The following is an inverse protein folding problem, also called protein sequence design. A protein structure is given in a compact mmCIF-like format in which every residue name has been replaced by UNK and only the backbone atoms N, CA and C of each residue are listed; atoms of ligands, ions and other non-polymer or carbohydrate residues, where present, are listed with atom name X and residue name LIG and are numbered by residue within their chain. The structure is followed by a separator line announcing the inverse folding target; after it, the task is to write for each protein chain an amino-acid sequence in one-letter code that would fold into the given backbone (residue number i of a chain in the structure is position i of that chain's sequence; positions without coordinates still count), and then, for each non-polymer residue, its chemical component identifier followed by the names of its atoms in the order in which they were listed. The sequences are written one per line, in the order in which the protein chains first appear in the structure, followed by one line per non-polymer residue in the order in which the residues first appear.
data_IF_330827999806
#
_entry.id   IF_330827999806
#
_cell.length_a   1.000
_cell.length_b   1.000
_cell.length_c   1.000
_cell.angle_alpha   90.00
_cell.angle_beta   90.00
_cell.angle_gamma   90.00
#
_symmetry.space_group_name_H-M   'P 1'
#
loop_
_entity.id
_entity.type
_entity.pdbx_description
1 polymer ?
#
# COMPACT_ATOMS: atom_id res chain seq x y z
N UNK A 1 10.17 14.34 -16.44
CA UNK A 1 8.33 13.51 -15.90
C UNK A 1 8.01 14.50 -15.27
N UNK A 2 6.52 14.85 -15.01
CA UNK A 2 5.60 15.70 -14.68
C UNK A 2 5.49 14.77 -13.38
N UNK A 3 5.83 15.15 -12.19
CA UNK A 3 5.73 14.39 -10.59
C UNK A 3 3.78 14.68 -10.35
N UNK A 4 3.33 13.83 -10.73
CA UNK A 4 1.82 13.02 -9.96
C UNK A 4 1.82 13.18 -8.89
N UNK A 5 1.11 14.36 -7.89
CA UNK A 5 1.13 14.84 -6.68
C UNK A 5 -0.36 14.58 -6.16
N UNK A 6 -1.33 13.90 -7.04
CA UNK A 6 -2.66 13.89 -6.73
C UNK A 6 -3.52 12.70 -7.85
N UNK A 7 -4.09 12.26 -7.33
CA UNK A 7 -4.81 10.94 -7.86
C UNK A 7 -6.35 10.49 -7.44
N UNK A 8 -6.80 10.05 -7.66
CA UNK A 8 -8.82 9.49 -7.28
C UNK A 8 -8.33 7.55 -6.94
N UNK A 9 -8.91 7.77 -5.53
CA UNK A 9 -9.64 6.35 -5.55
C UNK A 9 -10.68 6.04 -4.92
N UNK A 10 -11.36 5.14 -5.64
CA UNK A 10 -12.56 4.56 -5.64
C UNK A 10 -12.69 3.22 -4.29
N UNK A 11 -13.61 3.83 -3.45
CA UNK A 11 -14.47 2.36 -2.02
C UNK A 11 -15.42 2.56 -2.59
N UNK A 12 -15.87 1.25 -2.31
CA UNK A 12 -17.62 0.97 -3.02
C UNK A 12 -18.10 2.17 -4.27
N UNK A 13 -19.49 2.48 -3.84
CA UNK A 13 -19.29 3.67 -4.75
C UNK A 13 -18.91 5.02 -4.75
N UNK A 14 -18.06 5.41 -3.92
CA UNK A 14 -17.40 6.46 -3.31
C UNK A 14 -15.99 6.49 -4.02
N UNK A 15 -15.88 8.10 -4.67
CA UNK A 15 -14.55 8.02 -5.04
C UNK A 15 -13.85 9.63 -4.27
N UNK A 16 -12.52 9.15 -4.09
CA UNK A 16 -11.67 9.77 -2.76
C UNK A 16 -10.38 10.56 -3.61
N UNK A 17 -10.30 11.73 -2.86
CA UNK A 17 -8.93 12.15 -3.74
C UNK A 17 -7.84 11.86 -3.00
N UNK A 18 -6.86 11.64 -3.27
CA UNK A 18 -5.70 11.33 -2.52
C UNK A 18 -4.37 11.61 -3.11
N UNK A 19 -3.69 12.07 -2.16
CA UNK A 19 -2.61 13.11 -2.71
C UNK A 19 -1.24 12.75 -1.70
N UNK A 20 0.23 13.07 -2.33
CA UNK A 20 1.27 12.84 -1.94
C UNK A 20 1.10 13.49 -0.14
N UNK A 21 0.57 14.29 -0.15
CA UNK A 21 0.88 14.73 1.38
C UNK A 21 0.09 14.44 2.26
N UNK A 22 -1.19 14.01 1.62
CA UNK A 22 -2.35 13.61 2.80
C UNK A 22 -1.44 12.11 3.06
N UNK A 23 -0.77 11.16 2.14
CA UNK A 23 0.03 9.97 2.43
C UNK A 23 0.68 10.03 3.30
N UNK A 24 1.90 10.95 3.34
CA UNK A 24 3.25 11.26 3.78
C UNK A 24 2.75 11.75 5.40
N UNK A 25 1.40 12.73 5.66
CA UNK A 25 0.69 12.39 6.89
C UNK A 25 -0.36 11.60 7.42
N UNK A 26 -0.62 10.54 6.71
CA UNK A 26 -1.18 9.69 7.28
C UNK A 26 -0.61 8.25 7.99
N UNK A 27 1.22 7.97 7.28
CA UNK A 27 2.37 7.43 7.68
C UNK A 27 2.69 8.22 9.34
N UNK A 28 2.74 9.45 9.89
CA UNK A 28 2.85 9.95 10.81
C UNK A 28 1.83 9.54 12.05
N UNK A 29 0.88 8.73 11.49
CA UNK A 29 0.11 8.50 12.74
C UNK A 29 -0.31 7.14 12.24
N UNK A 30 0.65 6.41 12.09
CA UNK A 30 0.59 5.14 11.59
C UNK A 30 2.08 4.40 12.22
N UNK A 31 1.79 3.14 12.77
CA UNK A 31 2.88 2.51 13.18
C UNK A 31 3.57 1.40 11.75
N UNK A 32 4.81 1.42 12.01
CA UNK A 32 5.12 1.34 10.51
C UNK A 32 5.03 -0.48 10.47
N UNK A 33 4.92 -1.19 9.00
CA UNK A 33 4.64 -2.76 9.33
C UNK A 33 6.34 -2.99 9.53
N UNK A 34 7.23 -2.20 9.70
CA UNK A 34 8.70 -2.95 10.04
C UNK A 34 9.17 -2.71 11.35
N UNK A 35 8.04 -2.43 12.12
CA UNK A 35 7.67 -3.02 13.94
C UNK A 35 7.81 -4.10 14.42
N UNK A 36 7.95 -4.29 15.81
CA UNK A 36 8.31 -5.88 16.23
C UNK A 36 6.45 -6.48 16.24
N UNK A 37 5.42 -5.74 15.53
CA UNK A 37 4.62 -6.45 15.15
C UNK A 37 3.88 -6.10 13.83
N UNK A 38 4.50 -7.24 12.78
CA UNK A 38 3.59 -6.96 11.29
C UNK A 38 2.52 -7.99 11.58
N UNK A 39 1.36 -7.32 10.87
CA UNK A 39 0.13 -8.01 10.36
C UNK A 39 0.77 -9.03 9.57
N UNK A 40 -0.17 -10.72 10.05
CA UNK A 40 0.10 -11.67 9.51
C UNK A 40 -0.58 -11.56 7.91
N UNK A 41 -1.75 -11.08 7.66
CA UNK A 41 -1.83 -11.54 6.50
C UNK A 41 -1.79 -9.94 5.39
N UNK A 42 -0.90 -9.10 5.73
CA UNK A 42 -0.97 -8.39 4.96
C UNK A 42 0.08 -8.51 3.82
N UNK A 43 0.19 -8.02 2.84
CA UNK A 43 1.32 -8.63 1.97
C UNK A 43 1.78 -7.23 0.83
N UNK A 44 1.36 -6.00 1.31
CA UNK A 44 1.70 -5.25 0.07
C UNK A 44 1.96 -3.52 1.00
N UNK A 45 2.97 -2.84 0.71
CA UNK A 45 3.92 -2.30 1.12
C UNK A 45 4.05 -0.75 0.34
N UNK A 46 3.84 0.39 1.07
CA UNK A 46 4.73 1.48 0.37
C UNK A 46 5.67 2.00 1.28
N UNK A 47 7.16 2.46 0.54
CA UNK A 47 8.02 3.51 1.17
C UNK A 47 7.70 4.04 1.57
N UNK A 48 7.37 4.92 2.74
CA UNK A 48 7.15 6.54 2.92
C UNK A 48 8.75 7.10 4.40
N UNK A 49 9.65 7.92 4.13
CA UNK A 49 10.45 8.14 4.76
C UNK A 49 11.39 6.74 4.39
N UNK A 50 12.11 6.11 5.48
CA UNK A 50 12.33 5.01 5.54
C UNK A 50 11.90 3.72 6.23
N UNK A 51 10.28 4.03 6.39
CA UNK A 51 9.75 2.92 6.73
C UNK A 51 8.65 1.99 5.87
N UNK A 52 8.59 0.85 6.35
CA UNK A 52 7.67 0.35 5.47
C UNK A 52 5.92 0.35 5.94
N UNK A 53 5.13 0.88 5.19
CA UNK A 53 3.76 1.09 6.04
C UNK A 53 2.40 0.44 4.74
N UNK A 54 1.49 -0.46 5.34
CA UNK A 54 0.75 -1.29 4.42
C UNK A 54 -0.23 -0.64 3.66
N UNK A 55 -0.61 -0.59 2.46
CA UNK A 55 -0.68 -0.16 1.19
C UNK A 55 -2.33 0.46 1.98
N UNK A 56 -2.84 -0.53 2.44
CA UNK A 56 -4.58 -0.07 2.73
C UNK A 56 -4.47 0.81 3.82
N UNK A 57 -4.03 0.56 5.00
CA UNK A 57 -4.04 1.32 5.85
C UNK A 57 -3.72 2.62 5.46
N UNK A 58 -2.02 3.28 4.63
CA UNK A 58 -2.04 4.57 4.49
C UNK A 58 -3.37 5.17 3.78
N UNK A 59 -3.67 4.37 2.57
CA UNK A 59 -4.78 4.84 1.31
C UNK A 59 -6.29 5.15 2.77
N UNK A 60 -6.43 4.39 3.91
CA UNK A 60 -7.66 4.51 4.55
C UNK A 60 -7.13 5.97 5.41
N UNK A 61 -6.53 5.77 6.33
CA UNK A 61 -6.04 6.82 6.97
C UNK A 61 -5.89 8.30 5.83
N UNK A 62 -5.36 8.19 5.19
CA UNK A 62 -5.16 9.25 4.17
C UNK A 62 -6.15 10.10 3.12
N UNK A 63 -7.40 9.62 3.52
CA UNK A 63 -8.86 9.39 2.98
C UNK A 63 -9.99 9.48 3.77
N UNK A 64 -10.04 8.77 4.81
CA UNK A 64 -11.01 8.43 5.36
C UNK A 64 -11.82 8.07 4.41
N UNK A 65 -11.43 7.03 3.81
CA UNK A 65 -12.59 5.64 2.94
C UNK A 65 -12.12 4.59 4.17
N UNK A 66 -12.85 3.44 3.87
CA UNK A 66 -13.04 2.17 4.17
C UNK A 66 -13.26 1.18 3.35
N UNK A 67 -12.58 -0.10 3.05
CA UNK A 67 -12.83 -1.11 2.31
C UNK A 67 -12.65 -0.69 1.18
N UNK A 68 -11.01 0.03 1.18
CA UNK A 68 -10.20 -0.33 -0.23
C UNK A 68 -9.33 -1.00 -0.53
N UNK A 69 -9.50 -1.52 -1.84
CA UNK A 69 -9.37 -2.83 -2.22
C UNK A 69 -7.66 -2.71 -2.67
N UNK A 70 -6.73 -3.55 -1.98
CA UNK A 70 -5.29 -3.70 -1.74
C UNK A 70 -4.57 -3.56 -3.41
N UNK A 71 -5.27 -3.45 -4.59
CA UNK A 71 -4.73 -3.29 -5.67
C UNK A 71 -4.49 -2.24 -6.24
N UNK A 72 -6.15 -1.59 -5.78
CA UNK A 72 -6.55 -0.32 -6.37
C UNK A 72 -5.22 0.89 -5.42
N UNK A 73 -4.97 0.51 -3.88
CA UNK A 73 -4.33 1.25 -3.42
C UNK A 73 -2.80 1.03 -4.19
N UNK A 74 -2.50 -0.06 -3.96
CA UNK A 74 -0.74 0.04 -4.74
C UNK A 74 -0.81 0.94 -5.82
N UNK A 75 -1.41 0.65 -6.76
CA UNK A 75 -1.25 1.63 -8.12
C UNK A 75 -1.64 3.08 -7.47
N UNK A 76 -2.08 2.81 -7.07
CA UNK A 76 -2.50 4.70 -6.89
C UNK A 76 -1.20 5.03 -5.87
N UNK A 77 -0.75 4.44 -5.09
CA UNK A 77 0.65 4.91 -4.46
C UNK A 77 1.54 4.95 -5.69
N UNK A 78 1.77 3.93 -6.58
CA UNK A 78 2.97 3.80 -7.35
C UNK A 78 2.66 4.90 -8.19
N UNK A 79 1.46 5.54 -8.79
CA UNK A 79 1.26 6.45 -9.71
C UNK A 79 1.68 8.05 -8.73
N UNK A 80 1.29 8.04 -7.75
CA UNK A 80 1.76 9.04 -6.57
C UNK A 80 3.64 9.08 -6.51
N UNK A 81 4.37 8.41 -7.17
CA UNK A 81 5.98 7.79 -6.87
C UNK A 81 6.59 7.57 -5.58
N UNK A 82 5.66 6.55 -4.90
CA UNK A 82 6.04 5.92 -3.66
C UNK A 82 5.97 4.71 -4.13
N UNK A 83 7.86 4.05 -3.82
CA UNK A 83 8.41 2.93 -3.92
C UNK A 83 6.99 1.76 -3.63
N UNK A 84 6.72 0.62 -4.03
CA UNK A 84 5.61 0.03 -3.74
C UNK A 84 6.14 -1.54 -3.60
N UNK A 85 6.26 -2.50 -2.19
CA UNK A 85 6.65 -3.85 -2.26
C UNK A 85 5.51 -4.28 -2.19
N UNK A 86 5.67 -5.96 -2.63
CA UNK A 86 5.15 -6.93 -2.14
C UNK A 86 5.95 -7.86 -1.33
N UNK A 87 5.22 -8.66 -0.03
CA UNK A 87 5.86 -9.40 1.07
C UNK A 87 5.74 -10.52 0.08
N UNK A 88 7.22 -10.98 -0.09
CA UNK A 88 7.82 -12.38 -1.14
C UNK A 88 7.81 -13.90 0.23
N UNK A 89 7.16 -14.02 0.05
CA UNK A 89 6.91 -15.92 0.78
C UNK A 89 7.77 -16.86 0.34
N UNK A 90 9.31 -16.62 0.84
CA UNK A 90 10.32 -17.42 0.43
C UNK A 90 10.32 -18.91 0.13
N UNK A 91 8.96 -19.34 0.48
CA UNK A 91 8.43 -20.99 0.00
C UNK A 91 7.96 -20.71 -1.17
N UNK A 92 7.36 -19.75 -1.54
CA UNK A 92 6.59 -19.91 -3.11
C UNK A 92 7.52 -19.25 -4.31
N UNK A 93 8.68 -18.33 -3.31
CA UNK A 93 9.86 -17.92 -4.85
C UNK A 93 10.66 -19.41 -4.98
N UNK A 94 11.14 -19.82 -3.78
CA UNK A 94 12.02 -21.14 -3.89
C UNK A 94 11.45 -22.29 -4.24
N UNK A 95 9.88 -22.86 -3.89
CA UNK A 95 9.30 -23.91 -4.30
C UNK A 95 8.47 -23.61 -5.80
N UNK A 96 8.08 -22.95 -6.12
CA UNK A 96 7.34 -22.21 -7.18
C UNK A 96 5.64 -22.43 -6.09
N UNK A 97 4.76 -22.01 -6.89
CA UNK A 97 3.11 -21.96 -6.81
C UNK A 97 2.77 -23.46 -6.85
N UNK A 98 2.43 -24.18 -5.83
CA UNK A 98 1.92 -25.96 -6.14
C UNK A 98 0.79 -26.02 -7.47
N UNK A 99 0.29 -24.76 -7.52
CA UNK A 99 -0.61 -24.86 -8.91
C UNK A 99 -0.02 -24.77 -10.28
N UNK A 100 1.49 -24.63 -10.31
CA UNK A 100 2.31 -23.85 -11.47
C UNK A 100 3.53 -24.80 -11.85
N UNK A 101 3.73 -25.44 -10.84
CA UNK A 101 5.08 -26.51 -10.66
C UNK A 101 4.39 -27.90 -11.02
N UNK A 102 3.11 -28.53 -11.78
CA UNK A 102 2.97 -29.33 -12.17
C UNK A 102 3.59 -30.27 -13.07
#
# INVERSE_FOLDING_TARGET
MSTVTETTITAGDLTYRLTTDSVRAAAAGLSPADSADPHPNRSWYALIGTHLYYVVDLVETATGATGVNVKAARLRLAELGFPVFALAWNKLLTQGHPGHTG
#
